data_IF_007807463401
#
_entry.id   IF_007807463401
#
_cell.length_a   1.000
_cell.length_b   1.000
_cell.length_c   1.000
_cell.angle_alpha   90.00
_cell.angle_beta   90.00
_cell.angle_gamma   90.00
#
_symmetry.space_group_name_H-M   'P 1'
#
loop_
_entity.id
_entity.type
_entity.pdbx_description
1 polymer ?
#
# COMPACT_ATOMS: atom_id res chain seq x y z
N UNK A 1 11.15 -3.01 8.97
CA UNK A 1 12.69 -3.39 7.59
C UNK A 1 13.00 -1.84 7.36
N UNK A 2 14.38 -1.39 7.74
CA UNK A 2 14.50 -0.03 7.50
C UNK A 2 15.38 0.21 6.36
N UNK A 3 14.78 1.17 5.56
CA UNK A 3 15.47 1.56 4.33
C UNK A 3 17.08 1.36 4.62
N UNK A 4 17.52 0.98 3.59
CA UNK A 4 19.07 1.11 3.16
C UNK A 4 19.45 2.05 2.32
N UNK A 5 20.75 2.22 2.13
CA UNK A 5 21.18 3.19 0.41
C UNK A 5 21.22 2.70 -0.27
N UNK A 6 21.73 1.08 -0.42
CA UNK A 6 21.16 0.04 -1.30
C UNK A 6 20.28 -0.50 -1.67
N UNK A 7 18.97 -0.33 -0.41
CA UNK A 7 17.83 -0.36 -0.65
C UNK A 7 17.22 1.28 -2.05
N UNK A 8 17.37 2.26 -1.94
CA UNK A 8 16.81 3.04 -2.37
C UNK A 8 17.46 3.19 -3.91
N UNK A 9 19.16 2.95 -3.88
CA UNK A 9 19.72 2.84 -5.25
C UNK A 9 19.56 1.68 -6.17
N UNK A 10 18.41 0.20 -5.79
CA UNK A 10 17.99 -0.14 -5.88
C UNK A 10 16.93 -0.30 -6.47
N UNK A 11 16.04 0.67 -6.13
CA UNK A 11 14.72 1.34 -6.38
C UNK A 11 14.48 2.22 -7.87
N UNK A 12 15.85 2.66 -8.08
CA UNK A 12 15.85 3.70 -8.90
C UNK A 12 16.61 3.04 -10.39
N UNK A 13 15.16 2.93 -11.44
CA UNK A 13 15.49 2.39 -12.44
C UNK A 13 16.39 3.21 -13.56
N UNK A 14 16.30 4.60 -13.53
CA UNK A 14 16.84 5.47 -14.27
C UNK A 14 17.49 6.74 -13.71
N UNK A 15 18.82 7.37 -14.56
CA UNK A 15 18.93 8.94 -13.34
C UNK A 15 19.63 9.73 -14.77
N UNK A 16 18.94 10.83 -14.69
CA UNK A 16 19.31 11.89 -15.91
C UNK A 16 19.36 13.53 -14.98
N UNK A 17 20.32 14.49 -15.58
CA UNK A 17 20.87 15.23 -15.07
C UNK A 17 20.93 16.20 -16.38
N UNK A 18 20.43 17.45 -15.80
CA UNK A 18 19.62 19.08 -16.46
C UNK A 18 20.35 19.73 -15.70
N UNK A 19 21.29 20.53 -16.04
CA UNK A 19 21.87 22.21 -16.09
C UNK A 19 20.82 22.52 -17.03
N UNK A 20 20.82 24.02 -15.70
CA UNK A 20 19.99 25.36 -16.63
C UNK A 20 20.63 25.97 -16.93
N UNK A 21 20.81 26.64 -18.30
CA UNK A 21 21.50 27.23 -18.94
C UNK A 21 21.32 28.70 -18.50
N UNK A 22 22.32 29.17 -17.92
CA UNK A 22 22.98 30.71 -17.57
C UNK A 22 22.78 30.86 -16.07
N UNK A 23 22.61 29.93 -15.66
CA UNK A 23 22.79 29.80 -14.28
C UNK A 23 24.02 28.56 -13.45
N UNK A 24 23.96 28.40 -12.42
CA UNK A 24 24.63 27.67 -11.39
C UNK A 24 24.04 25.83 -10.99
N UNK A 25 22.78 25.99 -11.67
CA UNK A 25 21.82 24.75 -10.73
C UNK A 25 21.80 23.89 -11.92
N UNK A 26 22.04 22.62 -11.20
CA UNK A 26 21.81 21.35 -11.81
C UNK A 26 20.65 20.16 -11.02
N UNK A 27 20.21 19.89 -11.81
CA UNK A 27 19.20 19.03 -11.18
C UNK A 27 19.08 17.60 -11.55
N UNK A 28 19.19 17.01 -10.64
CA UNK A 28 18.72 15.39 -10.86
C UNK A 28 17.81 14.66 -10.86
N UNK A 29 17.34 14.14 -12.14
CA UNK A 29 15.94 13.10 -12.02
C UNK A 29 15.83 11.71 -11.69
N UNK A 30 15.71 11.22 -10.22
CA UNK A 30 15.90 9.83 -10.19
C UNK A 30 14.34 8.83 -10.68
N UNK A 31 14.11 8.36 -12.00
CA UNK A 31 12.80 7.63 -12.02
C UNK A 31 12.98 6.24 -11.44
N UNK A 32 11.87 5.90 -10.47
CA UNK A 32 11.79 4.68 -9.78
C UNK A 32 11.36 3.64 -10.72
N UNK A 33 11.58 2.32 -10.59
CA UNK A 33 10.75 1.23 -11.01
C UNK A 33 8.93 1.75 -10.88
N UNK A 34 8.62 2.09 -10.27
CA UNK A 34 7.16 2.41 -10.13
C UNK A 34 6.47 3.05 -11.13
N UNK A 35 7.61 4.05 -11.53
CA UNK A 35 7.30 5.18 -12.91
C UNK A 35 7.21 6.64 -12.14
N UNK A 36 7.67 6.32 -10.63
CA UNK A 36 7.35 7.85 -9.90
C UNK A 36 8.93 8.61 -10.03
N UNK A 37 9.03 9.78 -10.27
CA UNK A 37 10.18 10.25 -10.29
C UNK A 37 10.51 11.69 -9.36
N UNK A 38 11.89 11.39 -8.58
CA UNK A 38 12.52 12.04 -7.27
C UNK A 38 13.28 13.02 -7.75
N UNK A 39 13.34 14.72 -7.50
CA UNK A 39 13.86 15.74 -7.93
C UNK A 39 15.16 16.04 -6.99
N UNK A 40 15.99 15.82 -7.36
CA UNK A 40 17.00 16.80 -6.76
C UNK A 40 17.64 17.78 -7.34
N UNK A 41 18.39 18.69 -6.28
CA UNK A 41 19.12 19.75 -7.02
C UNK A 41 19.70 20.21 -6.43
N UNK A 42 21.11 21.15 -6.83
CA UNK A 42 22.07 21.62 -6.15
C UNK A 42 22.31 23.00 -7.53
N UNK A 43 23.27 24.23 -6.32
CA UNK A 43 23.53 25.33 -6.89
C UNK A 43 24.43 25.55 -6.00
N UNK A 44 25.79 26.43 -7.22
CA UNK A 44 26.73 26.72 -6.53
C UNK A 44 26.24 28.32 -6.18
N UNK A 45 27.00 28.87 -5.08
CA UNK A 45 26.52 30.25 -4.58
C UNK A 45 27.72 31.14 -5.73
N UNK A 46 29.00 30.94 -6.21
CA UNK A 46 29.77 31.52 -7.22
C UNK A 46 30.08 30.70 -8.37
N UNK A 47 29.53 31.24 -9.65
CA UNK A 47 29.57 30.87 -10.60
C UNK A 47 30.77 30.46 -11.39
N UNK A 48 32.13 30.85 -10.62
CA UNK A 48 33.26 31.02 -10.62
C UNK A 48 34.16 29.55 -10.78
N UNK A 49 33.23 29.44 -9.18
CA UNK A 49 33.51 27.60 -8.82
C UNK A 49 32.32 26.60 -9.06
N UNK A 50 31.97 27.34 -10.42
CA UNK A 50 31.13 25.89 -10.31
C UNK A 50 32.00 24.92 -11.08
N UNK A 51 31.45 23.99 -11.27
CA UNK A 51 32.11 22.93 -11.26
C UNK A 51 30.53 21.61 -11.34
N UNK A 52 30.81 21.20 -12.97
CA UNK A 52 29.51 20.18 -13.05
C UNK A 52 29.76 19.04 -12.48
N UNK A 53 30.33 18.12 -12.33
CA UNK A 53 30.82 17.27 -11.50
C UNK A 53 30.26 16.85 -10.02
N UNK A 54 30.33 18.55 -9.67
CA UNK A 54 30.09 18.37 -8.07
C UNK A 54 28.82 19.10 -8.46
N UNK A 55 28.21 19.55 -8.78
CA UNK A 55 26.62 20.10 -9.23
C UNK A 55 26.09 18.66 -9.60
N UNK A 56 26.55 17.46 -10.65
CA UNK A 56 25.61 16.35 -10.49
C UNK A 56 25.47 15.61 -9.09
N UNK A 57 26.92 15.63 -8.16
CA UNK A 57 27.15 14.47 -7.38
C UNK A 57 26.31 15.42 -5.88
N UNK A 58 26.08 16.89 -5.57
CA UNK A 58 25.03 16.86 -4.98
C UNK A 58 23.47 17.07 -5.35
N UNK A 59 23.08 17.14 -6.82
CA UNK A 59 21.77 17.06 -6.81
C UNK A 59 21.09 15.73 -6.71
N UNK A 60 22.40 14.71 -7.10
CA UNK A 60 22.03 13.13 -6.77
C UNK A 60 22.03 13.16 -4.69
N UNK A 61 22.82 13.84 -4.03
CA UNK A 61 22.25 13.08 -2.94
C UNK A 61 21.64 13.91 -2.43
N UNK A 62 20.81 14.99 -2.94
CA UNK A 62 19.49 15.55 -2.49
C UNK A 62 18.46 15.06 -3.05
N UNK A 63 18.42 14.15 -4.23
CA UNK A 63 17.50 13.28 -4.38
C UNK A 63 17.12 11.98 -3.94
N UNK A 64 18.51 11.57 -3.33
CA UNK A 64 18.52 10.43 -2.55
C UNK A 64 17.99 10.49 -0.91
N UNK A 65 18.69 12.40 -0.40
CA UNK A 65 17.71 12.24 0.40
C UNK A 65 16.24 12.44 0.42
N UNK A 66 15.23 13.17 -0.72
CA UNK A 66 14.06 12.79 -0.62
C UNK A 66 13.17 11.38 -0.56
N UNK A 67 14.31 11.04 -1.56
CA UNK A 67 13.98 9.56 -1.10
C UNK A 67 13.76 8.65 0.23
N UNK A 68 14.96 8.96 0.62
CA UNK A 68 14.73 8.69 2.10
C UNK A 68 13.10 8.95 3.11
N UNK A 69 13.34 10.05 2.87
CA UNK A 69 11.95 10.43 3.73
C UNK A 69 10.83 9.85 3.17
N UNK A 70 10.36 9.62 1.52
CA UNK A 70 9.18 9.22 0.77
C UNK A 70 9.41 7.62 1.19
N UNK A 71 10.43 6.57 1.11
CA UNK A 71 10.37 5.18 1.72
C UNK A 71 10.17 4.84 3.09
N UNK A 72 10.47 6.19 4.15
CA UNK A 72 10.43 6.12 5.66
C UNK A 72 9.21 6.24 5.83
N UNK A 73 8.34 6.93 4.92
CA UNK A 73 6.79 7.13 5.39
C UNK A 73 5.99 5.82 4.85
N UNK A 74 6.48 5.71 3.56
CA UNK A 74 6.06 4.10 3.08
C UNK A 74 6.20 3.13 3.68
N UNK A 75 7.37 2.99 4.49
CA UNK A 75 7.39 1.24 5.57
C UNK A 75 6.92 1.52 6.76
N UNK A 76 6.72 3.50 7.16
CA UNK A 76 6.07 3.42 8.45
C UNK A 76 4.16 3.40 8.15
N UNK A 77 3.47 3.50 6.64
CA UNK A 77 2.18 3.58 6.38
C UNK A 77 2.07 1.52 6.36
N UNK A 78 2.89 0.80 5.30
CA UNK A 78 2.65 -0.25 5.70
C UNK A 78 2.39 -0.89 7.27
N UNK A 79 3.75 -0.68 7.97
CA UNK A 79 3.32 -1.26 9.12
C UNK A 79 2.19 -0.74 9.63
N UNK A 80 1.59 -0.08 9.92
CA UNK A 80 0.39 1.09 10.32
C UNK A 80 -1.17 0.14 9.17
N UNK A 81 -0.76 -0.37 8.46
CA UNK A 81 -1.88 -1.05 7.71
C UNK A 81 -1.46 -2.53 7.94
N UNK A 82 -0.39 -2.95 8.58
CA UNK A 82 -0.76 -4.36 9.34
C UNK A 82 -1.35 -4.67 10.45
N UNK A 83 -1.10 -3.40 11.30
CA UNK A 83 -1.76 -3.23 12.23
C UNK A 83 -3.21 -3.23 11.87
N UNK A 84 -3.76 -2.26 10.77
CA UNK A 84 -5.20 -2.66 10.36
C UNK A 84 -5.73 -3.88 10.23
N UNK A 85 -5.11 -4.49 9.69
CA UNK A 85 -5.34 -6.03 8.93
C UNK A 85 -6.28 -6.81 9.86
N UNK A 86 -6.20 -6.75 11.38
CA UNK A 86 -6.77 -7.57 12.11
C UNK A 86 -8.15 -6.46 12.55
N UNK A 87 -8.73 -5.71 12.28
CA UNK A 87 -9.23 -4.71 12.37
C UNK A 87 -10.82 -4.98 10.92
N UNK A 88 -9.51 -5.02 10.29
CA UNK A 88 -10.44 -5.19 9.00
C UNK A 88 -11.00 -6.80 8.62
N UNK A 89 -10.16 -8.38 9.72
CA UNK A 89 -10.54 -9.13 9.63
C UNK A 89 -11.91 -9.57 10.93
N UNK A 90 -12.29 -8.36 11.46
CA UNK A 90 -12.78 -8.67 12.60
C UNK A 90 -14.34 -7.90 12.08
N UNK A 91 -14.06 -6.60 11.34
CA UNK A 91 -15.29 -6.12 10.43
C UNK A 91 -15.57 -6.96 9.58
N UNK A 92 -15.15 -8.31 9.17
CA UNK A 92 -15.25 -9.19 8.20
C UNK A 92 -16.14 -10.05 8.23
N UNK A 93 -15.42 -10.62 9.81
CA UNK A 93 -16.09 -11.65 10.61
C UNK A 93 -17.93 -11.23 10.87
N UNK A 94 -17.96 -10.11 11.52
CA UNK A 94 -19.16 -8.80 12.36
C UNK A 94 -20.30 -9.02 10.54
N UNK A 95 -19.51 -8.50 10.15
CA UNK A 95 -20.48 -8.09 8.34
C UNK A 95 -21.00 -9.55 8.18
N UNK A 96 -20.27 -10.77 7.82
CA UNK A 96 -20.66 -12.04 7.54
C UNK A 96 -21.25 -12.60 8.87
N UNK A 97 -21.36 -13.02 9.76
CA UNK A 97 -22.04 -13.27 10.78
C UNK A 97 -23.30 -12.40 10.66
N UNK A 98 -24.02 -11.06 10.76
CA UNK A 98 -24.85 -10.44 10.98
C UNK A 98 -25.76 -11.09 9.36
N UNK A 99 -24.89 -11.17 8.17
CA UNK A 99 -25.87 -11.97 6.56
C UNK A 99 -25.81 -13.54 7.04
N UNK A 100 -25.35 -14.41 7.75
CA UNK A 100 -25.60 -15.13 8.18
C UNK A 100 -26.89 -15.30 8.79
N UNK A 101 -27.18 -14.50 10.03
CA UNK A 101 -28.12 -14.65 10.50
C UNK A 101 -29.69 -14.69 9.97
N UNK A 102 -29.53 -13.30 8.86
CA UNK A 102 -30.26 -12.38 8.07
C UNK A 102 -30.88 -13.57 7.02
N UNK A 103 -30.07 -14.71 6.73
CA UNK A 103 -30.56 -15.12 5.73
C UNK A 103 -31.13 -16.74 6.56
N UNK A 104 -30.52 -17.30 7.64
CA UNK A 104 -30.79 -17.84 8.43
C UNK A 104 -31.95 -17.59 8.98
N UNK A 105 -32.77 -16.60 9.72
CA UNK A 105 -34.07 -16.32 9.99
C UNK A 105 -34.69 -16.03 8.50
N UNK A 106 -34.29 -15.22 7.08
CA UNK A 106 -35.10 -15.68 6.02
C UNK A 106 -35.69 -16.98 6.03
N UNK A 107 -34.89 -18.17 6.18
CA UNK A 107 -34.72 -19.13 5.69
C UNK A 107 -35.94 -19.79 6.67
N UNK A 108 -35.96 -19.81 7.95
CA UNK A 108 -36.80 -20.02 8.68
C UNK A 108 -37.88 -19.81 8.90
N UNK A 109 -38.29 -18.65 8.38
CA UNK A 109 -39.26 -17.82 8.36
C UNK A 109 -40.77 -18.67 7.50
N UNK A 110 -40.42 -19.58 6.49
CA UNK A 110 -41.23 -20.35 5.60
C UNK A 110 -41.57 -19.43 4.49
N UNK A 111 -40.75 -18.29 4.53
CA UNK A 111 -40.94 -17.18 2.95
C UNK A 111 -40.41 -17.56 1.96
N UNK A 112 -41.22 -17.61 0.97
CA UNK A 112 -40.56 -17.77 -0.89
C UNK A 112 -40.18 -16.60 -1.16
N UNK A 113 -39.27 -16.76 -1.65
CA UNK A 113 -38.11 -15.31 -2.77
C UNK A 113 -39.42 -15.22 -3.76
N UNK A 114 -39.48 -14.02 -3.84
CA UNK A 114 -39.43 -13.22 -4.63
C UNK A 114 -39.39 -13.45 -6.07
N UNK A 115 -37.78 -13.27 -5.97
CA UNK A 115 -37.08 -13.99 -6.89
C UNK A 115 -37.63 -15.34 -7.85
N UNK A 116 -38.34 -16.10 -7.11
CA UNK A 116 -38.61 -17.65 -7.57
C UNK A 116 -37.77 -19.13 -7.05
N UNK A 117 -38.61 -20.12 -6.97
CA UNK A 117 -37.69 -21.55 -6.68
C UNK A 117 -36.62 -21.65 -6.73
N UNK A 118 -36.04 -21.04 -7.80
CA UNK A 118 -34.34 -21.54 -8.28
C UNK A 118 -33.86 -20.36 -7.72
N UNK A 119 -34.39 -19.42 -7.38
CA UNK A 119 -33.43 -18.65 -6.32
C UNK A 119 -33.30 -19.19 -4.93
N UNK A 120 -34.13 -19.45 -4.55
CA UNK A 120 -34.78 -19.65 -3.01
C UNK A 120 -33.78 -20.87 -2.92
N UNK A 121 -33.49 -21.75 -3.84
CA UNK A 121 -32.91 -22.87 -3.91
C UNK A 121 -31.27 -23.18 -3.74
N UNK A 122 -30.74 -22.25 -4.34
CA UNK A 122 -29.22 -21.23 -4.18
C UNK A 122 -28.75 -20.18 -2.71
N UNK A 123 -29.93 -19.87 -2.17
CA UNK A 123 -29.73 -19.27 -1.01
C UNK A 123 -29.69 -20.30 -0.10
N UNK A 124 -30.94 -21.37 -0.09
CA UNK A 124 -30.19 -22.61 0.57
C UNK A 124 -29.04 -23.06 0.46
N UNK A 125 -28.29 -23.39 -0.89
CA UNK A 125 -27.03 -23.97 -1.08
C UNK A 125 -26.10 -22.82 -0.34
N UNK A 126 -26.24 -21.72 -0.25
CA UNK A 126 -25.64 -20.88 0.00
C UNK A 126 -24.74 -20.63 1.60
N UNK A 127 -26.27 -20.50 2.30
CA UNK A 127 -26.20 -20.55 3.89
C UNK A 127 -25.24 -21.50 4.26
N UNK A 128 -24.69 -22.81 4.37
CA UNK A 128 -24.02 -23.75 5.10
C UNK A 128 -22.76 -23.05 4.36
N UNK A 129 -22.17 -22.58 3.25
CA UNK A 129 -20.80 -21.88 2.71
C UNK A 129 -20.20 -20.81 3.47
N UNK A 130 -21.69 -19.77 3.58
CA UNK A 130 -21.59 -18.63 4.31
C UNK A 130 -21.08 -18.90 6.10
N UNK A 131 -21.56 -20.28 6.39
CA UNK A 131 -21.31 -20.38 7.91
C UNK A 131 -20.01 -21.07 8.40
N UNK A 132 -19.40 -21.84 7.20
CA UNK A 132 -18.22 -22.53 7.07
C UNK A 132 -17.24 -21.76 6.95
N UNK A 133 -17.24 -20.44 6.50
CA UNK A 133 -16.60 -19.48 5.97
C UNK A 133 -16.53 -18.51 7.70
N UNK A 134 -17.50 -18.32 8.03
CA UNK A 134 -17.70 -17.90 9.21
C UNK A 134 -17.01 -18.06 10.30
N UNK A 135 -16.77 -19.67 9.99
CA UNK A 135 -16.15 -20.45 11.50
C UNK A 135 -14.59 -20.37 11.07
N UNK A 136 -14.10 -20.09 9.46
CA UNK A 136 -12.79 -20.29 9.85
C UNK A 136 -12.47 -18.50 10.03
N UNK A 137 -13.31 -17.73 9.93
CA UNK A 137 -12.63 -16.08 10.21
C UNK A 137 -12.79 -16.06 12.14
N UNK A 138 -13.78 -16.90 12.78
CA UNK A 138 -13.64 -17.09 13.59
C UNK A 138 -12.04 -17.73 14.45
N UNK A 139 -11.73 -19.20 13.98
CA UNK A 139 -10.44 -19.72 13.55
C UNK A 139 -9.20 -19.03 14.06
N UNK A 140 -9.28 -18.33 12.73
CA UNK A 140 -8.69 -16.79 12.31
C UNK A 140 -7.86 -15.98 13.68
N UNK A 141 -9.20 -15.49 14.22
CA UNK A 141 -9.25 -14.69 14.78
C UNK A 141 -8.45 -14.88 16.11
N UNK A 142 -9.23 -16.45 17.19
CA UNK A 142 -8.48 -17.19 18.17
C UNK A 142 -7.22 -17.64 18.16
N UNK A 143 -6.80 -17.54 16.95
CA UNK A 143 -5.19 -17.63 16.73
C UNK A 143 -4.57 -16.42 17.09
N UNK A 144 -4.92 -14.96 16.73
CA UNK A 144 -4.05 -14.31 17.46
C UNK A 144 -4.16 -13.59 18.66
N UNK A 145 -5.18 -13.92 19.38
CA UNK A 145 -6.27 -13.53 20.34
C UNK A 145 -5.15 -14.41 21.81
N UNK A 146 -4.69 -15.40 21.03
CA UNK A 146 -3.73 -16.29 21.76
C UNK A 146 -2.66 -15.73 21.93
N UNK A 147 -1.73 -15.11 21.53
CA UNK A 147 -0.34 -14.42 21.21
C UNK A 147 -0.34 -13.52 22.01
#
# INVERSE_FOLDING_TARGET
>A
MKPTKEHLENLTADISYHHLDGTTVTICALKLHSGFVVIGKSACLDPGEFSEVMGKKFAYDNAIEQLWELEGYHVKALAAQIDDWLDRLRIERDELAAKVDKLATFLDSGKTCQSGEAHHALLVAQLPHMRAYLDVLNQRLALVDEQ
#
